data_IF_669649876234
#
_entry.id   IF_669649876234
#
_cell.length_a   1.000
_cell.length_b   1.000
_cell.length_c   1.000
_cell.angle_alpha   90.00
_cell.angle_beta   90.00
_cell.angle_gamma   90.00
#
_symmetry.space_group_name_H-M   'P 1'
#
loop_
_entity.id
_entity.type
_entity.pdbx_description
1 polymer ?
#
# COMPACT_ATOMS: atom_id res chain seq x y z
N UNK A 1 -2.89 13.22 -13.49
CA UNK A 1 -2.11 12.16 -13.67
C UNK A 1 -2.90 10.59 -13.41
N UNK A 2 -2.70 10.10 -14.01
CA UNK A 2 -3.58 8.67 -13.65
C UNK A 2 -2.45 7.82 -13.52
N UNK A 3 -2.21 6.69 -12.29
CA UNK A 3 -1.31 5.69 -12.23
C UNK A 3 -1.86 4.16 -12.50
N UNK A 4 -1.27 3.66 -13.30
CA UNK A 4 -1.23 2.09 -14.24
C UNK A 4 -0.66 1.45 -13.62
N UNK A 5 -0.64 0.26 -13.04
CA UNK A 5 0.24 -1.04 -13.06
C UNK A 5 0.00 -1.65 -14.66
N UNK A 6 1.00 -2.21 -15.30
CA UNK A 6 0.90 -3.02 -16.47
C UNK A 6 -0.18 -4.25 -16.58
N UNK A 7 -0.42 -4.76 -15.53
CA UNK A 7 -1.61 -6.14 -15.50
C UNK A 7 -2.95 -5.41 -15.10
N UNK A 8 -3.47 -4.41 -14.86
CA UNK A 8 -4.39 -3.60 -14.44
C UNK A 8 -5.36 -3.40 -15.60
N UNK A 9 -6.59 -3.88 -15.95
CA UNK A 9 -7.34 -3.59 -16.93
C UNK A 9 -8.63 -2.87 -16.26
N UNK A 10 -8.62 -1.21 -17.09
CA UNK A 10 -9.30 -0.46 -16.42
C UNK A 10 -10.77 -0.85 -16.89
N UNK A 11 -12.16 -0.32 -16.40
CA UNK A 11 -13.42 -0.47 -16.86
C UNK A 11 -13.70 0.66 -18.36
N UNK A 12 -14.15 0.99 -19.43
CA UNK A 12 -14.54 1.37 -20.19
C UNK A 12 -14.48 3.07 -19.70
N UNK A 13 -15.70 2.98 -18.43
CA UNK A 13 -16.05 4.47 -17.85
C UNK A 13 -15.35 5.06 -16.43
N UNK A 14 -13.92 3.98 -16.25
CA UNK A 14 -13.20 4.35 -15.11
C UNK A 14 -12.80 5.72 -15.08
N UNK A 15 -12.01 5.95 -15.93
CA UNK A 15 -11.47 7.47 -16.33
C UNK A 15 -12.39 8.70 -16.70
N UNK A 16 -13.51 8.11 -17.00
CA UNK A 16 -14.62 9.14 -16.78
C UNK A 16 -15.56 9.58 -15.49
N UNK A 17 -15.70 8.58 -14.69
CA UNK A 17 -15.73 8.44 -13.52
C UNK A 17 -15.05 9.13 -12.41
N UNK A 18 -13.98 8.90 -12.70
CA UNK A 18 -12.59 9.37 -11.22
C UNK A 18 -12.83 10.76 -11.78
N UNK A 19 -12.74 11.49 -13.16
CA UNK A 19 -12.79 12.48 -13.57
C UNK A 19 -14.27 13.63 -13.05
N UNK A 20 -15.12 13.25 -13.53
CA UNK A 20 -16.26 13.73 -12.55
C UNK A 20 -16.43 13.79 -11.22
N UNK A 21 -16.03 12.76 -10.34
CA UNK A 21 -15.78 12.47 -9.13
C UNK A 21 -15.13 13.74 -8.60
N UNK A 22 -14.07 13.74 -9.05
CA UNK A 22 -12.80 15.08 -8.99
C UNK A 22 -13.08 16.22 -8.69
N UNK A 23 -13.90 16.68 -9.95
CA UNK A 23 -14.45 17.50 -10.46
C UNK A 23 -15.86 17.94 -9.20
N UNK A 24 -16.79 16.96 -9.10
CA UNK A 24 -17.85 17.57 -8.15
C UNK A 24 -17.10 17.40 -6.75
N UNK A 25 -16.01 16.69 -6.33
CA UNK A 25 -15.63 16.82 -4.88
C UNK A 25 -15.31 18.43 -4.75
N UNK A 26 -14.16 18.71 -5.82
CA UNK A 26 -13.81 20.45 -5.66
C UNK A 26 -14.43 21.08 -6.16
N UNK A 27 -15.53 21.04 -6.83
CA UNK A 27 -16.61 22.18 -6.83
C UNK A 27 -17.84 22.41 -5.87
N UNK A 28 -17.61 21.50 -5.18
CA UNK A 28 -18.13 21.55 -3.51
C UNK A 28 -17.05 21.69 -2.38
N UNK A 29 -16.06 22.20 -2.73
CA UNK A 29 -14.99 23.20 -1.93
C UNK A 29 -14.25 21.77 -1.26
N UNK A 30 -14.01 20.79 -1.19
CA UNK A 30 -13.24 19.85 -0.93
C UNK A 30 -11.86 19.89 -1.23
N UNK A 31 -10.61 19.63 -0.72
CA UNK A 31 -9.28 19.93 -0.78
C UNK A 31 -8.78 18.18 -1.39
N UNK A 32 -9.36 17.73 -2.52
CA UNK A 32 -9.02 16.78 -3.13
C UNK A 32 -7.61 16.27 -3.68
N UNK A 33 -6.78 15.23 -2.35
CA UNK A 33 -5.42 14.97 -3.10
C UNK A 33 -5.37 13.89 -4.27
N UNK A 34 -6.39 13.07 -3.96
CA UNK A 34 -6.53 11.90 -5.12
C UNK A 34 -7.84 10.91 -5.12
N UNK A 35 -8.60 10.56 -6.16
CA UNK A 35 -9.49 9.72 -6.55
C UNK A 35 -8.55 8.30 -7.06
N UNK A 36 -9.25 7.28 -6.36
CA UNK A 36 -8.99 5.67 -6.94
C UNK A 36 -9.95 4.96 -7.01
N UNK A 37 -9.95 4.30 -8.41
CA UNK A 37 -10.72 3.43 -8.93
C UNK A 37 -11.11 2.05 -7.64
N UNK A 38 -12.07 1.20 -7.71
CA UNK A 38 -12.30 0.01 -6.59
C UNK A 38 -11.56 -1.21 -7.78
N UNK A 39 -10.82 -1.44 -6.99
CA UNK A 39 -10.17 -2.50 -7.35
C UNK A 39 -10.74 -4.08 -7.32
N UNK A 40 -11.26 -4.99 -8.44
CA UNK A 40 -11.61 -6.18 -8.74
C UNK A 40 -10.92 -7.34 -9.05
N UNK A 41 -10.34 -8.52 -8.20
CA UNK A 41 -9.87 -9.80 -8.86
C UNK A 41 -10.45 -10.45 -9.39
N UNK A 42 -10.39 -10.33 -10.73
CA UNK A 42 -10.79 -11.58 -11.33
C UNK A 42 -11.36 -13.02 -11.21
N UNK A 43 -9.96 -13.33 -10.47
CA UNK A 43 -9.80 -15.03 -10.34
C UNK A 43 -10.18 -15.26 -8.82
N UNK A 44 -10.83 -14.35 -8.14
CA UNK A 44 -11.20 -14.35 -6.18
C UNK A 44 -12.51 -13.93 -6.53
N UNK A 45 -13.35 -12.98 -7.39
CA UNK A 45 -14.43 -12.23 -7.30
C UNK A 45 -14.83 -11.64 -6.66
N UNK A 46 -13.61 -11.25 -5.42
CA UNK A 46 -13.57 -10.42 -4.53
C UNK A 46 -13.27 -8.78 -5.00
N UNK A 47 -13.77 -7.84 -4.33
CA UNK A 47 -13.51 -6.64 -4.49
C UNK A 47 -12.79 -5.74 -3.21
N UNK A 48 -11.92 -4.94 -3.59
CA UNK A 48 -10.93 -4.00 -2.68
C UNK A 48 -11.85 -3.35 -1.52
N UNK A 49 -11.24 -3.52 -0.50
CA UNK A 49 -12.29 -2.47 0.81
C UNK A 49 -11.45 -1.57 1.12
N UNK A 50 -12.19 -0.34 0.77
CA UNK A 50 -11.76 1.17 1.36
C UNK A 50 -11.04 1.15 2.99
N UNK A 51 -10.02 1.38 3.51
CA UNK A 51 -9.47 1.74 4.70
C UNK A 51 -9.53 2.94 5.13
N UNK A 52 -10.07 3.04 6.14
CA UNK A 52 -9.99 4.47 6.90
C UNK A 52 -9.93 3.88 8.45
N UNK A 53 -9.40 5.21 8.94
CA UNK A 53 -9.11 5.26 10.31
C UNK A 53 -10.14 6.05 10.94
N UNK A 54 -11.32 5.50 11.98
CA UNK A 54 -12.11 6.26 12.33
C UNK A 54 -12.13 6.02 13.82
N UNK A 55 -12.04 7.09 14.73
CA UNK A 55 -12.05 7.04 16.30
C UNK A 55 -11.16 6.35 16.64
N UNK A 56 -9.43 6.24 15.79
CA UNK A 56 -8.30 5.35 16.78
C UNK A 56 -8.53 4.03 15.74
N UNK A 57 -9.87 3.59 15.27
CA UNK A 57 -9.91 1.96 14.92
C UNK A 57 -10.10 2.28 13.39
N UNK A 58 -9.37 1.00 13.08
CA UNK A 58 -9.20 0.94 11.78
C UNK A 58 -10.59 0.04 11.03
N UNK A 59 -10.99 0.62 10.12
CA UNK A 59 -12.46 0.69 9.58
C UNK A 59 -12.25 0.44 8.23
N UNK A 60 -13.00 -1.07 7.48
CA UNK A 60 -12.62 -1.72 5.97
C UNK A 60 -14.08 -1.76 5.35
N UNK A 61 -14.14 -0.27 4.82
CA UNK A 61 -15.43 -0.20 4.23
C UNK A 61 -16.31 -1.08 3.09
N UNK A 62 -16.70 -1.83 2.71
CA UNK A 62 -17.18 -2.35 1.72
C UNK A 62 -17.41 -1.10 0.49
N UNK A 63 -16.90 -1.80 -0.48
CA UNK A 63 -16.17 -0.61 -1.52
C UNK A 63 -17.73 -0.63 -2.68
N UNK A 64 -18.24 -1.48 -2.56
CA UNK A 64 -19.67 -1.99 -3.61
C UNK A 64 -21.14 -1.39 -2.46
N UNK A 65 -21.29 0.02 -2.88
CA UNK A 65 -22.32 0.65 -2.30
C UNK A 65 -22.63 1.81 -3.24
N UNK A 66 -23.86 2.08 -2.79
CA UNK A 66 -24.98 3.35 -3.80
C UNK A 66 -24.20 4.59 -3.53
N UNK A 67 -23.37 5.05 -2.81
CA UNK A 67 -22.21 6.39 -2.38
C UNK A 67 -21.55 6.78 -3.92
N UNK A 68 -21.91 7.77 -3.79
CA UNK A 68 -20.95 8.39 -5.15
C UNK A 68 -19.12 8.01 -5.05
N UNK A 69 -18.80 8.35 -3.87
CA UNK A 69 -17.04 8.20 -3.19
C UNK A 69 -17.21 8.06 -1.84
N UNK A 70 -16.29 7.39 -1.38
CA UNK A 70 -16.12 6.50 0.00
C UNK A 70 -14.96 7.35 0.59
N UNK A 71 -14.70 8.14 1.58
CA UNK A 71 -13.23 8.74 1.89
C UNK A 71 -12.52 7.72 2.50
N UNK A 72 -11.24 7.90 2.06
CA UNK A 72 -9.97 6.35 2.27
C UNK A 72 -8.58 6.85 3.05
N UNK A 73 -8.19 6.65 3.94
CA UNK A 73 -6.96 7.06 4.45
C UNK A 73 -5.58 6.57 3.17
N UNK A 74 -5.69 5.43 2.76
CA UNK A 74 -4.54 5.13 1.27
C UNK A 74 -5.72 4.15 0.17
N UNK A 75 -5.23 5.09 -0.98
CA UNK A 75 -5.29 4.47 -2.42
C UNK A 75 -4.28 3.69 -2.70
N UNK A 76 -4.74 2.13 -3.50
CA UNK A 76 -3.97 1.43 -4.41
C UNK A 76 -3.44 2.35 -5.60
N UNK A 77 -2.16 2.26 -5.60
CA UNK A 77 -1.41 3.23 -6.59
C UNK A 77 -1.84 3.06 -8.39
N UNK A 78 -2.15 2.01 -8.32
CA UNK A 78 -2.71 1.35 -9.93
C UNK A 78 -4.20 1.71 -9.97
N UNK A 79 -4.80 2.30 -10.55
CA UNK A 79 -6.28 3.26 -10.42
C UNK A 79 -6.38 4.60 -9.82
N UNK A 80 -5.09 5.25 -9.42
CA UNK A 80 -5.23 6.32 -8.92
C UNK A 80 -4.99 7.60 -9.76
N UNK A 81 -6.09 8.37 -9.41
CA UNK A 81 -5.83 9.88 -10.30
C UNK A 81 -5.35 10.77 -9.62
N UNK A 82 -4.75 11.77 -9.93
CA UNK A 82 -3.85 12.73 -9.07
C UNK A 82 -3.61 14.04 -9.71
N UNK A 83 -4.61 15.13 -9.14
CA UNK A 83 -4.16 16.36 -10.21
C UNK A 83 -2.94 16.67 -10.30
N UNK A 84 -2.26 17.28 -11.31
CA UNK A 84 -0.60 17.71 -11.20
C UNK A 84 -0.14 18.60 -10.15
N UNK A 85 -1.16 19.66 -10.26
CA UNK A 85 -0.86 20.49 -8.85
C UNK A 85 -0.45 20.31 -7.53
N UNK A 86 -1.31 18.89 -6.93
CA UNK A 86 -1.07 18.33 -6.17
C UNK A 86 0.40 17.81 -5.99
N UNK A 87 0.85 16.99 -6.83
CA UNK A 87 2.32 16.42 -7.05
C UNK A 87 2.92 17.52 -7.21
N UNK A 88 3.07 18.57 -7.51
CA UNK A 88 3.78 19.80 -7.43
C UNK A 88 3.71 20.52 -6.42
N UNK A 89 2.80 20.42 -5.81
CA UNK A 89 2.35 21.45 -4.37
C UNK A 89 3.36 20.61 -2.80
N UNK A 90 2.50 18.76 -3.22
CA UNK A 90 3.26 18.08 -2.22
C UNK A 90 4.06 16.92 -2.27
N UNK A 91 4.73 16.87 -3.29
CA UNK A 91 6.28 16.08 -4.00
C UNK A 91 4.95 14.43 -4.22
N UNK A 92 5.68 14.41 -5.10
CA UNK A 92 5.74 12.81 -5.62
C UNK A 92 6.09 11.57 -5.12
N UNK A 93 5.36 10.46 -5.45
CA UNK A 93 6.25 9.30 -4.87
C UNK A 93 7.62 9.04 -4.07
N UNK A 94 7.94 8.70 -3.12
CA UNK A 94 9.18 8.33 -2.55
C UNK A 94 10.23 6.88 -3.34
N UNK A 95 10.56 7.20 -4.53
CA UNK A 95 11.47 6.24 -5.06
C UNK A 95 12.65 4.99 -3.96
N UNK A 96 12.82 6.15 -2.91
CA UNK A 96 13.60 5.53 -2.26
C UNK A 96 12.62 3.95 -1.25
N UNK A 97 11.45 3.94 -1.26
CA UNK A 97 10.85 2.69 -1.30
C UNK A 97 10.86 1.25 -2.33
N UNK A 98 10.70 1.98 -3.15
CA UNK A 98 10.91 1.32 -4.40
C UNK A 98 9.94 0.03 -4.67
N UNK A 99 9.35 -0.74 -3.63
CA UNK A 99 8.15 -1.62 -3.56
C UNK A 99 7.45 -1.53 -2.29
N UNK A 100 6.28 -1.66 -1.97
CA UNK A 100 5.36 -1.68 -1.01
C UNK A 100 5.45 -0.28 -0.04
N UNK A 101 4.60 0.25 0.66
CA UNK A 101 3.96 1.16 1.13
C UNK A 101 4.66 2.49 -0.11
N UNK A 102 4.93 3.09 -0.74
CA UNK A 102 5.18 3.47 -1.66
C UNK A 102 3.64 4.67 -1.63
N UNK A 103 2.46 3.60 -1.84
CA UNK A 103 1.24 4.83 -2.45
C UNK A 103 1.07 5.13 -0.48
N UNK A 104 0.93 3.76 0.22
CA UNK A 104 0.67 3.89 1.36
C UNK A 104 1.57 5.73 2.14
N UNK A 105 2.71 6.06 1.93
CA UNK A 105 4.00 6.66 2.21
C UNK A 105 2.85 7.99 1.89
N UNK A 106 2.88 8.35 0.87
CA UNK A 106 2.53 9.40 -0.27
C UNK A 106 0.68 10.21 -0.07
N UNK A 107 0.36 8.50 0.51
CA UNK A 107 -1.28 8.83 0.83
C UNK A 107 -1.16 9.72 2.98
N UNK A 108 -0.98 8.82 3.39
CA UNK A 108 -0.92 9.72 4.63
C UNK A 108 0.00 11.23 4.64
N UNK A 109 1.36 11.46 4.04
CA UNK A 109 1.86 12.17 3.53
C UNK A 109 1.08 13.31 3.32
N UNK A 110 0.24 13.55 2.12
CA UNK A 110 -0.83 14.27 2.05
C UNK A 110 -2.25 14.34 2.80
N UNK A 111 -2.90 13.21 3.19
CA UNK A 111 -3.60 13.35 4.18
C UNK A 111 -3.15 14.50 5.47
N UNK A 112 -1.54 14.44 6.22
CA UNK A 112 -1.52 15.27 7.46
C UNK A 112 -1.37 16.25 6.58
N UNK A 113 -1.49 17.21 5.91
CA UNK A 113 -1.30 18.09 5.19
C UNK A 113 -2.80 18.80 4.47
N UNK A 114 -3.72 18.22 5.05
CA UNK A 114 -5.65 18.40 4.98
C UNK A 114 -5.56 17.60 3.54
N UNK A 115 -5.42 17.26 2.74
CA UNK A 115 -5.80 16.86 1.99
C UNK A 115 -6.91 15.18 1.94
N UNK A 116 -7.90 15.18 1.64
CA UNK A 116 -8.59 14.15 1.17
C UNK A 116 -8.67 13.18 0.29
N UNK A 117 -8.78 11.67 0.68
CA UNK A 117 -8.95 10.84 -0.55
C UNK A 117 -9.80 10.29 -0.78
N UNK A 118 -10.29 9.98 -1.68
CA UNK A 118 -11.61 9.10 -1.68
C UNK A 118 -11.59 8.00 -3.21
N UNK A 119 -12.08 6.77 -2.86
CA UNK A 119 -12.26 5.74 -3.87
C UNK A 119 -13.50 6.10 -4.54
N UNK A 120 -13.63 5.79 -5.23
CA UNK A 120 -14.64 5.89 -6.11
C UNK A 120 -15.60 4.46 -6.66
N UNK A 121 -16.78 4.06 -6.17
CA UNK A 121 -17.27 2.47 -6.15
C UNK A 121 -17.57 2.90 -7.80
N UNK A 122 -18.11 3.91 -8.62
CA UNK A 122 -18.37 3.99 -9.83
C UNK A 122 -17.40 3.71 -10.81
N UNK A 123 -16.08 3.49 -10.21
CA UNK A 123 -15.04 3.68 -11.02
C UNK A 123 -14.40 2.07 -10.81
N UNK A 124 -14.45 1.21 -11.97
CA UNK A 124 -13.65 -0.53 -11.35
C UNK A 124 -12.48 -0.39 -12.30
N UNK A 125 -11.61 -0.84 -11.76
CA UNK A 125 -10.34 -1.51 -12.25
C UNK A 125 -10.35 -2.99 -11.97
N UNK A 126 -10.11 -3.88 -13.34
CA UNK A 126 -9.35 -5.28 -12.67
C UNK A 126 -7.83 -5.05 -12.90
N UNK A 127 -7.69 -6.12 -12.04
CA UNK A 127 -6.16 -6.28 -11.35
C UNK A 127 -6.06 -7.39 -10.50
N UNK A 128 -5.10 -8.25 -10.67
CA UNK A 128 -4.96 -9.38 -9.96
C UNK A 128 -4.13 -8.96 -9.11
N UNK A 129 -5.12 -9.38 -7.86
CA UNK A 129 -4.80 -9.02 -6.57
C UNK A 129 -3.70 -10.27 -5.80
N UNK A 130 -2.59 -10.06 -6.12
CA UNK A 130 -1.88 -11.05 -5.36
C UNK A 130 -1.11 -12.11 -5.39
N UNK A 131 0.46 -12.38 -5.31
CA UNK A 131 0.97 -13.25 -5.48
C UNK A 131 0.63 -14.92 -5.24
N UNK A 132 1.36 -16.25 -5.04
CA UNK A 132 0.97 -17.10 -4.42
C UNK A 132 -0.04 -17.44 -3.12
N UNK A 133 -0.51 -17.74 -3.05
CA UNK A 133 -1.83 -18.03 -1.73
C UNK A 133 -1.75 -19.20 -1.32
N UNK A 134 -1.23 -19.15 0.01
CA UNK A 134 -1.21 -20.26 1.08
C UNK A 134 -2.41 -20.79 1.87
N UNK A 135 -3.44 -21.68 2.04
CA UNK A 135 -4.52 -21.86 3.13
C UNK A 135 -3.37 -21.80 4.56
N UNK A 136 -3.95 -21.58 5.61
CA UNK A 136 -3.34 -21.22 6.85
C UNK A 136 -4.41 -21.36 7.91
N UNK A 137 -4.63 -22.25 8.61
CA UNK A 137 -5.66 -22.52 9.67
C UNK A 137 -5.25 -21.71 10.74
N UNK A 138 -6.10 -20.48 11.18
CA UNK A 138 -5.99 -19.59 12.16
C UNK A 138 -7.40 -20.00 12.95
N UNK A 139 -7.98 -20.31 13.50
CA UNK A 139 -9.30 -20.53 13.77
C UNK A 139 -10.42 -21.06 12.74
N UNK A 140 -9.91 -20.50 11.71
CA UNK A 140 -10.73 -20.98 10.37
C UNK A 140 -9.61 -20.95 9.34
N UNK A 141 -10.05 -21.95 8.18
CA UNK A 141 -9.60 -21.35 7.01
C UNK A 141 -8.89 -20.18 6.50
N UNK A 142 -7.76 -19.94 6.12
CA UNK A 142 -7.39 -18.30 6.03
C UNK A 142 -6.96 -18.56 4.60
N UNK A 143 -6.92 -17.65 3.41
CA UNK A 143 -5.74 -17.72 2.38
C UNK A 143 -4.65 -16.61 2.65
N UNK A 144 -3.96 -16.75 2.81
CA UNK A 144 -2.87 -15.72 3.05
C UNK A 144 -1.71 -15.36 1.88
N UNK A 145 -1.77 -14.40 1.23
CA UNK A 145 -0.55 -14.31 0.30
C UNK A 145 0.84 -14.30 0.78
N UNK A 146 1.80 -14.93 0.29
CA UNK A 146 3.34 -15.45 0.70
C UNK A 146 3.75 -14.50 -0.31
N UNK A 147 4.86 -13.84 -0.15
CA UNK A 147 5.63 -12.87 -0.63
C UNK A 147 7.19 -13.54 -0.55
N UNK A 148 8.05 -13.35 -1.75
CA UNK A 148 9.48 -13.95 -1.41
C UNK A 148 9.99 -13.16 -0.14
N UNK A 149 11.38 -13.82 0.47
CA UNK A 149 12.26 -13.21 1.35
C UNK A 149 12.64 -11.76 1.34
N UNK A 150 12.94 -11.58 0.21
CA UNK A 150 13.11 -10.35 -0.46
C UNK A 150 12.27 -9.48 -0.18
N UNK A 151 11.31 -9.82 -0.54
CA UNK A 151 10.06 -8.94 -0.17
C UNK A 151 9.65 -8.28 1.27
N UNK A 152 10.12 -9.69 2.18
CA UNK A 152 10.01 -8.80 3.70
C UNK A 152 11.32 -7.93 4.09
N UNK A 153 12.17 -8.55 3.60
CA UNK A 153 13.11 -6.84 3.98
C UNK A 153 12.35 -5.74 3.51
N UNK A 154 12.19 -5.50 2.16
CA UNK A 154 11.31 -4.21 2.35
C UNK A 154 10.31 -3.77 3.03
N UNK A 155 9.29 -4.74 2.94
CA UNK A 155 8.22 -4.48 4.22
C UNK A 155 9.06 -4.09 5.29
N UNK A 156 9.73 -4.88 5.84
CA UNK A 156 10.05 -4.23 7.32
C UNK A 156 10.96 -3.13 7.07
N UNK A 157 11.72 -2.68 6.05
CA UNK A 157 12.64 -1.76 6.19
C UNK A 157 11.60 0.04 6.07
N UNK A 158 10.61 -0.64 4.93
CA UNK A 158 9.55 0.47 4.51
C UNK A 158 8.47 1.22 5.84
N UNK A 159 8.19 0.10 6.35
CA UNK A 159 7.02 -0.02 7.70
C UNK A 159 8.38 1.02 8.76
N UNK A 160 9.30 0.54 9.00
CA UNK A 160 10.27 1.26 9.92
C UNK A 160 10.34 3.05 9.20
N UNK A 161 10.68 2.93 8.22
CA UNK A 161 11.36 4.14 7.62
C UNK A 161 9.92 4.98 7.70
N UNK A 162 8.91 4.42 7.16
CA UNK A 162 7.68 5.34 7.53
C UNK A 162 7.28 5.81 8.76
N UNK A 163 7.05 4.57 9.78
CA UNK A 163 7.14 5.39 11.16
C UNK A 163 7.80 6.30 11.70
N UNK A 164 8.90 6.39 11.04
CA UNK A 164 10.27 7.39 11.65
C UNK A 164 9.64 8.81 10.71
N UNK A 165 9.53 8.72 9.15
CA UNK A 165 9.61 9.57 8.47
C UNK A 165 8.27 10.69 8.09
N UNK A 166 7.45 9.65 8.23
CA UNK A 166 6.15 9.69 7.22
C UNK A 166 5.16 10.52 8.38
N UNK A 167 4.54 11.74 8.77
CA UNK A 167 3.40 12.35 9.15
C UNK A 167 2.34 11.32 9.21
N UNK A 168 1.80 11.10 10.74
CA UNK A 168 0.73 10.41 10.64
C UNK A 168 0.24 9.96 12.05
N UNK A 169 -1.38 10.29 12.37
CA UNK A 169 -1.94 9.80 13.69
C UNK A 169 -1.05 8.62 14.30
N UNK A 170 -1.17 8.90 15.44
CA UNK A 170 -0.81 7.58 16.51
C UNK A 170 -1.26 6.49 16.33
N UNK A 171 -2.52 6.58 16.04
CA UNK A 171 -3.31 5.16 16.20
C UNK A 171 -2.94 4.49 14.76
N UNK A 172 -2.39 5.35 13.64
CA UNK A 172 -1.92 4.41 12.25
C UNK A 172 -0.50 3.99 12.51
N UNK A 173 0.42 4.82 13.34
CA UNK A 173 1.51 4.76 14.11
C UNK A 173 1.28 2.65 15.17
N UNK A 174 0.36 2.74 15.91
CA UNK A 174 0.38 1.57 16.30
C UNK A 174 0.19 0.30 15.46
N UNK A 175 -0.96 0.88 14.67
CA UNK A 175 -1.84 -0.55 13.43
C UNK A 175 -0.32 -0.89 12.61
N UNK A 176 0.55 0.13 11.85
CA UNK A 176 1.62 -0.94 11.40
C UNK A 176 2.67 -1.36 12.34
N UNK A 177 2.45 -1.03 13.35
CA UNK A 177 3.47 -1.96 14.50
C UNK A 177 3.51 -2.90 14.92
N UNK A 178 2.08 -2.80 15.25
CA UNK A 178 1.38 -4.43 15.49
C UNK A 178 1.51 -5.49 14.13
N UNK A 179 1.26 -4.59 12.68
CA UNK A 179 1.08 -5.49 11.64
C UNK A 179 2.49 -6.07 11.23
N UNK A 180 3.08 -5.08 12.00
CA UNK A 180 4.72 -5.47 11.50
C UNK A 180 4.91 -6.81 12.52
N UNK A 181 4.63 -6.92 13.90
CA UNK A 181 4.85 -7.68 14.59
C UNK A 181 3.99 -9.36 14.07
N UNK A 182 2.40 -9.08 13.88
CA UNK A 182 2.10 -9.94 12.86
C UNK A 182 3.04 -10.82 12.33
N UNK A 183 3.36 -10.20 10.97
CA UNK A 183 4.30 -10.12 9.92
C UNK A 183 5.22 -10.98 10.40
N UNK A 184 6.49 -10.41 11.12
CA UNK A 184 7.55 -10.90 12.25
C UNK A 184 7.21 -12.72 12.54
N UNK A 185 6.23 -12.76 12.83
CA UNK A 185 5.61 -14.14 13.99
C UNK A 185 5.50 -15.10 12.67
N UNK A 186 4.60 -14.84 11.51
CA UNK A 186 4.01 -15.32 10.64
C UNK A 186 5.26 -15.55 9.58
N UNK A 187 5.53 -15.06 9.00
CA UNK A 187 6.76 -15.34 8.00
C UNK A 187 8.43 -15.59 8.71
N UNK A 188 8.23 -15.21 9.69
CA UNK A 188 9.98 -15.66 10.42
C UNK A 188 9.71 -17.05 11.01
N UNK A 189 8.68 -17.42 11.53
CA UNK A 189 8.60 -18.44 12.32
C UNK A 189 7.61 -19.46 11.87
N UNK A 190 6.74 -19.09 10.77
CA UNK A 190 5.72 -19.69 10.35
C UNK A 190 6.25 -20.40 8.54
N UNK A 191 6.92 -19.62 7.94
CA UNK A 191 7.54 -19.85 6.57
C UNK A 191 8.67 -20.04 6.66
N UNK A 192 9.15 -21.15 5.72
CA UNK A 192 10.66 -21.58 5.18
C UNK A 192 10.94 -20.67 3.68
N UNK A 193 11.82 -20.45 3.92
CA UNK A 193 12.72 -20.86 4.39
C UNK A 193 13.43 -19.55 6.00
N UNK A 194 12.94 -20.02 6.45
CA UNK A 194 12.93 -19.21 8.66
C UNK A 194 14.15 -18.27 8.57
N UNK A 195 15.13 -18.69 8.81
CA UNK A 195 16.54 -18.14 8.78
C UNK A 195 16.64 -17.15 7.84
N UNK A 196 16.53 -17.34 6.43
CA UNK A 196 16.44 -16.11 5.58
C UNK A 196 15.57 -15.17 5.84
N UNK A 197 14.89 -15.62 5.80
CA UNK A 197 13.43 -14.71 6.08
C UNK A 197 13.77 -13.78 7.41
N UNK A 198 14.02 -14.20 8.33
CA UNK A 198 14.59 -13.15 10.06
C UNK A 198 15.74 -12.64 9.73
N UNK A 199 16.72 -12.80 8.97
CA UNK A 199 18.02 -12.33 9.00
C UNK A 199 17.55 -11.27 8.08
N UNK A 200 16.46 -11.08 6.95
CA UNK A 200 16.54 -10.04 6.01
C UNK A 200 15.71 -8.97 6.29
N UNK A 201 14.41 -9.44 7.19
CA UNK A 201 13.46 -8.40 7.88
C UNK A 201 14.66 -8.14 9.42
N UNK A 202 15.43 -8.54 10.18
CA UNK A 202 16.39 -7.38 10.69
C UNK A 202 16.93 -6.77 10.25
N UNK A 203 17.72 -6.84 8.78
CA UNK A 203 18.71 -6.05 7.95
C UNK A 203 17.31 -5.15 7.63
N UNK A 204 16.48 -5.56 6.95
CA UNK A 204 15.62 -4.40 6.80
C UNK A 204 15.26 -3.38 7.92
N UNK A 205 15.00 -3.74 9.28
CA UNK A 205 14.64 -2.49 9.93
C UNK A 205 15.86 -1.78 10.38
N UNK A 206 17.23 -2.48 10.66
CA UNK A 206 18.27 -2.06 10.81
C UNK A 206 18.64 -0.89 9.43
N UNK A 207 18.21 -1.28 8.26
CA UNK A 207 18.33 -0.24 7.13
C UNK A 207 16.89 0.80 7.04
N UNK A 208 15.96 1.23 7.29
CA UNK A 208 15.18 1.70 7.99
C UNK A 208 15.29 2.47 8.66
N UNK A 209 15.87 2.06 9.99
CA UNK A 209 16.21 3.18 11.00
C UNK A 209 17.59 4.04 10.35
N UNK A 210 18.25 2.96 9.63
CA UNK A 210 19.45 4.22 8.95
C UNK A 210 18.77 5.12 7.73
N UNK A 211 17.58 5.28 7.40
CA UNK A 211 16.97 5.93 6.40
C UNK A 211 17.10 5.26 4.92
N UNK A 212 18.34 4.10 4.61
CA UNK A 212 18.10 3.57 3.24
C UNK A 212 16.91 3.30 2.54
N UNK A 213 17.55 3.54 1.56
CA UNK A 213 16.31 3.11 0.51
C UNK A 213 17.00 2.54 -0.94
N UNK A 214 15.83 2.67 -1.99
CA UNK A 214 16.11 2.08 -3.27
C UNK A 214 16.24 0.16 -3.69
N UNK A 215 17.13 -0.53 -4.15
CA UNK A 215 16.88 -1.60 -4.45
C UNK A 215 17.50 -1.94 -3.45
N UNK A 216 17.69 -3.45 -2.73
CA UNK A 216 18.35 -4.38 -2.12
C UNK A 216 19.75 -4.67 -2.93
N UNK A 217 20.78 -4.18 -2.56
CA UNK A 217 21.97 -4.63 -3.31
C UNK A 217 22.44 -5.89 -1.86
N UNK A 218 21.85 -6.75 -2.72
CA UNK A 218 22.95 -7.98 -2.17
C UNK A 218 24.52 -7.91 -2.24
N UNK A 219 24.83 -8.18 -1.06
CA UNK A 219 26.62 -8.61 -0.70
C UNK A 219 27.01 -9.55 -2.04
N UNK A 220 27.27 -9.01 -3.17
CA UNK A 220 28.07 -9.91 -3.63
C UNK A 220 29.01 -11.54 -2.92
N UNK A 221 28.66 -12.56 -2.50
CA UNK A 221 30.12 -13.50 -2.15
C UNK A 221 30.86 -13.59 -2.29
N UNK A 222 32.13 -12.67 -1.58
CA UNK A 222 33.04 -12.34 -1.86
C UNK A 222 33.85 -13.08 -2.28
N UNK A 223 34.77 -12.84 -3.50
CA UNK A 223 35.28 -13.70 -4.62
C UNK A 223 36.17 -14.00 -3.62
N UNK A 224 36.70 -15.72 -3.61
CA UNK A 224 37.48 -16.27 -2.79
C UNK A 224 38.49 -15.79 -3.26
N UNK A 225 39.93 -15.27 -2.59
CA UNK A 225 41.09 -14.94 -2.79
C UNK A 225 41.51 -16.83 -3.48
N UNK A 226 41.87 -16.98 -4.66
CA UNK A 226 42.86 -17.82 -4.84
C UNK A 226 44.13 -16.97 -4.77
N UNK A 227 44.65 -17.78 -3.29
CA UNK A 227 46.27 -17.70 -3.57
C UNK A 227 46.86 -19.67 -3.66
#
# INVERSE_FOLDING_TARGET
>A
MLLLDHDSVPADNMVAALRQADRQLRDAGVEVGAVGAVAHDRRTGTTSKVVRMVRGRVQRLASQTSEPYIEADFLIASGTMIAISVLERYGMMDEGYFIDHVDTEWCLRVKARGMRLFAIPGARLEHALGDHVVRVWLGRWREVPVHSPARDYYMFRNTVRMLLTTPMSFAWRITHVFRLSQFAVFFGLGMSPRLQRIRLMTRGIIDGIKGRGGVLVEARPGRGSNR
#
